data_IF_106619580786
#
_entry.id   IF_106619580786
#
_cell.length_a   1.000
_cell.length_b   1.000
_cell.length_c   1.000
_cell.angle_alpha   90.00
_cell.angle_beta   90.00
_cell.angle_gamma   90.00
#
_symmetry.space_group_name_H-M   'P 1'
#
loop_
_entity.id
_entity.type
_entity.pdbx_description
1 polymer ?
#
# COMPACT_ATOMS: atom_id res chain seq x y z
N UNK A 1 7.41 12.21 8.39
CA UNK A 1 6.87 11.83 7.21
C UNK A 1 5.13 11.91 7.03
N UNK A 2 4.69 13.67 6.67
CA UNK A 2 2.93 12.58 6.37
C UNK A 2 2.41 13.73 7.87
N UNK A 3 2.83 13.77 8.71
CA UNK A 3 2.15 14.49 10.28
C UNK A 3 0.97 13.62 10.18
N UNK A 4 -0.07 14.00 10.72
CA UNK A 4 -1.41 14.07 11.08
C UNK A 4 -2.18 13.61 10.19
N UNK A 5 -1.70 13.65 8.80
CA UNK A 5 -2.20 13.36 7.60
C UNK A 5 -2.22 11.44 7.12
N UNK A 6 -1.77 11.33 7.87
CA UNK A 6 -1.80 9.81 7.85
C UNK A 6 -1.71 8.74 9.48
N UNK A 7 -1.97 7.45 8.88
CA UNK A 7 -2.51 6.75 9.73
C UNK A 7 -1.82 5.57 9.00
N UNK A 8 -1.33 5.18 10.46
CA UNK A 8 -0.11 3.90 9.96
C UNK A 8 -1.46 2.30 10.98
N UNK A 9 -1.11 1.52 10.50
CA UNK A 9 -2.01 0.37 11.19
C UNK A 9 -1.37 -1.05 11.49
N UNK A 10 -0.58 -1.11 11.59
CA UNK A 10 -0.04 -2.16 12.19
C UNK A 10 -0.82 -3.71 12.48
N UNK A 11 -0.68 -4.39 11.41
CA UNK A 11 -1.57 -5.68 11.87
C UNK A 11 -0.61 -6.83 12.06
N UNK A 12 -0.61 -7.36 13.08
CA UNK A 12 0.15 -8.48 13.87
C UNK A 12 -0.78 -9.92 13.50
N UNK A 13 -0.44 -10.60 12.39
CA UNK A 13 -1.05 -11.54 12.36
C UNK A 13 -0.96 -12.96 12.86
N UNK A 14 -0.76 -12.44 14.42
CA UNK A 14 -0.73 -14.14 15.01
C UNK A 14 1.01 -14.16 15.30
N UNK A 15 1.78 -13.37 15.65
CA UNK A 15 3.46 -13.43 15.64
C UNK A 15 3.66 -14.19 16.93
N UNK A 16 4.58 -15.05 17.19
CA UNK A 16 5.31 -15.92 18.28
C UNK A 16 5.98 -15.19 18.89
N UNK A 17 6.80 -13.95 18.00
CA UNK A 17 7.95 -13.50 19.05
C UNK A 17 7.84 -12.10 19.36
N UNK A 18 8.04 -11.38 19.51
CA UNK A 18 7.68 -10.07 19.83
C UNK A 18 7.27 -9.01 18.84
N UNK A 19 6.89 -9.27 17.93
CA UNK A 19 6.40 -7.95 16.95
C UNK A 19 5.24 -7.64 17.49
N UNK A 20 4.49 -8.26 18.57
CA UNK A 20 3.10 -7.28 18.89
C UNK A 20 3.41 -6.28 19.91
N UNK A 21 4.68 -6.34 20.56
CA UNK A 21 5.40 -6.04 21.65
C UNK A 21 5.98 -4.36 20.96
N UNK A 22 7.09 -5.07 20.02
CA UNK A 22 6.99 -3.45 19.28
C UNK A 22 5.94 -2.61 18.55
N UNK A 23 5.18 -3.23 17.82
CA UNK A 23 3.79 -2.47 17.11
C UNK A 23 3.59 -1.90 18.28
N UNK A 24 2.99 -2.45 19.41
CA UNK A 24 2.47 -1.73 20.69
C UNK A 24 3.42 -0.23 21.04
N UNK A 25 4.70 -0.71 21.38
CA UNK A 25 5.35 0.49 21.70
C UNK A 25 5.15 1.79 20.78
N UNK A 26 5.30 1.24 19.35
CA UNK A 26 4.72 2.47 18.30
C UNK A 26 3.93 3.18 18.29
N UNK A 27 2.92 2.87 19.04
CA UNK A 27 1.29 3.33 19.40
C UNK A 27 1.39 3.88 20.15
N UNK A 28 2.16 3.74 21.49
CA UNK A 28 2.43 4.40 22.45
C UNK A 28 2.96 5.75 22.08
N UNK A 29 3.82 5.51 21.94
CA UNK A 29 4.65 6.63 20.85
C UNK A 29 3.99 7.73 19.80
N UNK A 30 3.12 6.97 19.41
CA UNK A 30 2.45 7.68 18.40
C UNK A 30 1.16 7.49 18.17
N UNK A 31 0.26 7.96 19.22
CA UNK A 31 -0.61 7.45 19.08
C UNK A 31 -2.29 8.14 18.62
N UNK A 32 -1.75 9.27 18.03
CA UNK A 32 -2.48 9.67 17.20
C UNK A 32 -2.27 9.41 16.02
N UNK A 33 -1.45 8.68 15.45
CA UNK A 33 -0.99 7.99 14.44
C UNK A 33 -0.70 6.34 13.83
N UNK A 34 -0.62 6.16 15.04
CA UNK A 34 0.31 4.58 14.91
C UNK A 34 -1.13 3.76 15.57
N UNK A 35 -1.51 2.74 14.95
CA UNK A 35 -2.53 1.73 15.61
C UNK A 35 -2.24 0.55 15.57
N UNK A 36 -1.78 -0.58 16.53
CA UNK A 36 -1.65 -1.91 16.55
C UNK A 36 -2.51 -2.63 16.73
N UNK A 37 -3.10 -3.73 15.43
CA UNK A 37 -4.06 -4.81 15.83
C UNK A 37 -4.02 -6.05 15.42
N UNK A 38 -4.00 -6.91 16.58
CA UNK A 38 -3.24 -8.21 16.83
C UNK A 38 -4.62 -8.99 16.48
N UNK A 39 -4.29 -9.85 15.65
CA UNK A 39 -5.25 -11.02 15.50
C UNK A 39 -4.67 -12.43 15.28
N UNK A 40 -5.63 -13.89 15.21
CA UNK A 40 -4.96 -14.86 15.47
C UNK A 40 -4.72 -14.83 13.63
N UNK A 41 -3.39 -15.73 13.21
CA UNK A 41 -2.97 -16.21 12.71
C UNK A 41 -4.04 -16.45 11.07
N UNK A 42 -4.59 -15.61 10.21
CA UNK A 42 -5.04 -16.19 8.95
C UNK A 42 -4.01 -15.75 7.43
N UNK A 43 -3.14 -15.45 7.72
CA UNK A 43 -2.10 -15.33 6.70
C UNK A 43 -2.12 -13.98 6.04
N UNK A 44 -1.33 -13.89 4.90
CA UNK A 44 -1.35 -12.12 4.37
C UNK A 44 -1.99 -11.71 3.88
N UNK A 45 -3.36 -12.19 3.19
CA UNK A 45 -4.63 -11.96 2.85
C UNK A 45 -5.21 -11.69 3.83
N UNK A 46 -5.30 -12.03 4.96
CA UNK A 46 -6.19 -12.26 6.26
C UNK A 46 -6.09 -10.33 6.78
N UNK A 47 -4.40 -10.21 6.75
CA UNK A 47 -3.82 -9.14 7.51
C UNK A 47 -4.04 -8.14 6.65
N UNK A 48 -4.11 -8.11 5.52
CA UNK A 48 -4.49 -6.90 4.24
C UNK A 48 -6.10 -6.38 4.60
N UNK A 49 -6.81 -7.86 4.66
CA UNK A 49 -8.23 -7.77 4.91
C UNK A 49 -8.61 -7.20 6.24
N UNK A 50 -7.77 -6.98 7.41
CA UNK A 50 -7.92 -6.32 8.57
C UNK A 50 -7.41 -4.94 8.20
N UNK A 51 -6.72 -4.32 7.55
CA UNK A 51 -6.26 -3.22 7.07
C UNK A 51 -6.94 -2.09 6.83
N UNK A 52 -7.68 -3.34 5.68
CA UNK A 52 -9.08 -2.51 5.08
C UNK A 52 -9.55 -2.09 5.71
N UNK A 53 -10.31 -3.10 6.42
CA UNK A 53 -12.05 -2.73 7.74
C UNK A 53 -11.96 -1.66 8.52
N UNK A 54 -10.13 -1.10 9.21
CA UNK A 54 -9.54 -0.73 9.89
C UNK A 54 -9.87 0.88 8.91
N UNK A 55 -8.73 1.10 8.05
CA UNK A 55 -8.42 2.15 7.81
C UNK A 55 -9.83 2.65 7.40
N UNK A 56 -9.28 4.56 7.79
CA UNK A 56 -10.11 5.80 7.72
C UNK A 56 -9.46 6.55 7.11
N UNK A 57 -8.27 6.35 6.75
CA UNK A 57 -7.78 7.55 5.49
C UNK A 57 -8.56 7.30 3.93
N UNK A 58 -8.85 8.37 3.50
CA UNK A 58 -9.11 8.10 2.29
C UNK A 58 -8.67 7.53 1.10
N UNK A 59 -7.28 7.46 1.36
CA UNK A 59 -6.35 6.60 0.59
C UNK A 59 -5.71 5.20 1.09
N UNK A 60 -5.61 4.19 0.59
CA UNK A 60 -4.87 2.90 1.30
C UNK A 60 -3.79 2.60 0.53
N UNK A 61 -2.99 1.90 1.51
CA UNK A 61 -2.28 1.04 0.63
C UNK A 61 -1.48 0.54 1.60
N UNK A 62 -1.03 -0.99 1.13
CA UNK A 62 -0.14 -1.85 2.01
C UNK A 62 1.63 -1.82 1.90
N UNK A 63 2.08 -2.21 2.67
CA UNK A 63 3.26 -1.88 3.26
C UNK A 63 3.91 -2.93 3.71
N UNK A 64 4.46 -4.33 3.25
CA UNK A 64 5.11 -5.53 3.50
C UNK A 64 5.87 -5.16 4.69
N UNK A 65 6.09 -6.02 5.74
CA UNK A 65 7.21 -5.57 6.48
C UNK A 65 8.55 -6.05 6.49
N UNK A 66 8.78 -6.25 5.21
CA UNK A 66 10.20 -6.20 4.93
C UNK A 66 10.46 -5.04 3.43
N UNK A 67 9.73 -4.58 3.09
CA UNK A 67 9.73 -3.33 2.31
C UNK A 67 9.44 -2.26 3.09
N UNK A 68 9.89 -1.10 2.51
CA UNK A 68 9.63 0.27 2.73
C UNK A 68 9.53 1.71 1.27
N UNK A 69 9.30 2.70 2.04
CA UNK A 69 9.35 4.15 0.67
C UNK A 69 10.53 4.46 1.12
N UNK A 70 10.31 5.14 -0.20
CA UNK A 70 11.93 6.28 -0.96
C UNK A 70 11.44 7.30 0.01
N UNK A 71 12.17 8.07 0.78
CA UNK A 71 11.89 9.13 1.86
C UNK A 71 12.31 10.15 0.97
N UNK A 72 12.60 10.36 -0.26
CA UNK A 72 12.53 11.65 -1.21
C UNK A 72 11.68 11.82 -2.36
N UNK A 73 11.45 10.62 -2.67
CA UNK A 73 9.64 11.03 -3.51
C UNK A 73 8.70 10.54 -2.72
N UNK A 74 8.14 9.67 -1.58
CA UNK A 74 7.29 9.61 -0.73
C UNK A 74 6.20 10.38 -0.76
N UNK A 75 7.14 11.95 -0.40
CA UNK A 75 6.48 13.30 0.20
C UNK A 75 5.93 13.59 -0.96
N UNK A 76 6.18 13.34 -1.93
CA UNK A 76 6.03 13.86 -3.67
C UNK A 76 4.24 13.23 -3.81
N UNK A 77 4.19 11.62 -3.21
CA UNK A 77 3.15 11.18 -3.55
C UNK A 77 2.19 11.91 -2.68
N UNK A 78 2.50 11.84 -1.52
CA UNK A 78 1.40 12.44 -0.27
C UNK A 78 0.73 13.76 -1.15
N UNK A 79 1.73 14.65 -1.24
CA UNK A 79 1.56 15.67 -2.19
C UNK A 79 0.34 16.03 -2.92
N UNK A 80 0.59 14.73 -4.11
CA UNK A 80 -0.10 14.55 -5.30
C UNK A 80 -1.67 14.30 -4.53
N UNK A 81 -1.52 13.19 -3.65
CA UNK A 81 -2.93 12.95 -3.13
C UNK A 81 -3.76 13.67 -2.79
N UNK A 82 -2.76 14.57 -1.49
CA UNK A 82 -3.38 16.16 -1.14
C UNK A 82 -3.84 16.92 -1.86
N UNK A 83 -3.49 16.75 -3.22
CA UNK A 83 -3.98 17.66 -4.04
C UNK A 83 -5.16 17.31 -5.11
N UNK A 84 -5.19 16.08 -5.28
CA UNK A 84 -6.32 15.31 -5.83
C UNK A 84 -7.68 15.06 -4.96
N UNK A 85 -7.44 15.49 -3.44
CA UNK A 85 -8.53 15.78 -2.65
C UNK A 85 -9.00 16.86 -2.49
N UNK A 86 -8.01 18.09 -2.48
CA UNK A 86 -8.76 19.66 -2.32
C UNK A 86 -9.65 19.80 -3.87
N UNK A 87 -9.15 19.06 -5.06
CA UNK A 87 -9.68 19.71 -6.18
C UNK A 87 -11.04 18.87 -6.13
N UNK A 88 -11.41 17.72 -5.76
CA UNK A 88 -12.32 16.91 -5.31
C UNK A 88 -12.17 15.90 -6.69
N UNK A 89 -11.10 15.77 -7.02
CA UNK A 89 -10.59 15.04 -8.10
C UNK A 89 -10.82 13.32 -7.22
N UNK A 90 -12.07 12.61 -7.37
CA UNK A 90 -11.97 10.78 -7.10
C UNK A 90 -11.31 10.05 -7.76
N UNK A 91 -9.84 9.79 -7.93
CA UNK A 91 -9.35 8.61 -8.53
C UNK A 91 -9.28 7.49 -7.60
N UNK A 92 -9.60 6.31 -8.46
CA UNK A 92 -10.01 5.03 -7.61
C UNK A 92 -8.61 4.50 -7.34
N UNK A 93 -7.56 4.67 -7.84
CA UNK A 93 -6.02 3.94 -7.64
C UNK A 93 -5.06 5.03 -7.99
N UNK A 94 -3.91 5.29 -7.63
CA UNK A 94 -2.84 5.51 -8.10
C UNK A 94 -1.41 4.84 -8.25
N UNK A 95 -0.79 4.80 -9.47
CA UNK A 95 -0.14 3.86 -9.71
C UNK A 95 1.30 4.52 -9.72
N UNK A 96 2.69 3.47 -8.73
CA UNK A 96 3.67 4.30 -8.29
C UNK A 96 4.83 2.94 -9.01
N UNK A 97 5.84 3.82 -9.23
CA UNK A 97 7.14 2.65 -9.71
C UNK A 97 7.68 2.20 -8.49
N UNK A 98 8.16 0.78 -8.61
CA UNK A 98 8.91 0.80 -7.25
C UNK A 98 10.37 0.16 -7.83
N UNK A 99 10.93 -0.39 -7.05
CA UNK A 99 12.24 -1.19 -7.42
C UNK A 99 12.37 -2.60 -6.31
N UNK A 100 13.14 -3.20 -6.83
CA UNK A 100 13.78 -4.50 -6.34
C UNK A 100 15.04 -4.16 -5.89
N UNK A 101 15.14 -4.36 -4.15
CA UNK A 101 16.16 -3.89 -3.66
C UNK A 101 17.30 -4.97 -3.06
N UNK A 102 17.27 -6.18 -3.73
CA UNK A 102 18.00 -7.50 -3.37
C UNK A 102 19.26 -7.39 -2.68
N UNK A 103 19.25 -7.94 -1.63
CA UNK A 103 20.29 -7.71 -1.24
C UNK A 103 21.81 -8.77 -1.47
N UNK A 104 23.01 -8.41 -1.51
CA UNK A 104 23.76 -8.43 -2.27
C UNK A 104 24.18 -8.41 -3.42
N UNK A 105 23.16 -7.53 -4.61
CA UNK A 105 22.78 -7.21 -5.45
C UNK A 105 23.42 -5.68 -5.86
N UNK A 106 24.32 -5.30 -6.85
CA UNK A 106 24.56 -4.35 -7.14
C UNK A 106 23.71 -3.17 -7.99
N UNK A 107 23.58 -3.92 -8.44
CA UNK A 107 21.92 -3.05 -9.31
C UNK A 107 20.84 -3.33 -9.18
N UNK A 108 19.83 -2.11 -8.24
CA UNK A 108 18.67 -2.46 -7.91
C UNK A 108 17.74 -2.53 -9.22
N UNK A 109 16.57 -2.86 -9.95
CA UNK A 109 15.78 -3.19 -10.95
C UNK A 109 14.91 -1.89 -10.71
N UNK A 110 14.95 -1.16 -10.96
CA UNK A 110 13.15 -0.05 -11.49
C UNK A 110 12.16 -0.83 -12.16
N UNK A 111 10.87 -0.82 -11.88
CA UNK A 111 9.79 -0.82 -12.60
C UNK A 111 9.09 0.06 -12.80
N UNK A 112 8.90 0.44 -14.10
CA UNK A 112 8.42 1.76 -14.35
C UNK A 112 7.15 1.37 -15.05
N UNK A 113 5.78 2.02 -15.09
CA UNK A 113 4.59 2.03 -15.96
C UNK A 113 4.84 2.94 -17.16
N UNK A 114 5.74 3.86 -17.09
CA UNK A 114 5.72 4.77 -18.55
C UNK A 114 4.77 4.37 -19.51
N UNK A 115 5.62 3.08 -19.87
CA UNK A 115 5.18 2.50 -21.49
C UNK A 115 3.60 1.60 -21.64
N UNK A 116 3.20 1.88 -20.35
CA UNK A 116 1.97 1.25 -20.12
C UNK A 116 0.80 2.53 -20.20
N UNK A 117 1.10 3.51 -18.99
CA UNK A 117 -0.04 4.44 -18.52
C UNK A 117 0.40 5.99 -19.01
N UNK A 118 -0.44 6.84 -18.97
CA UNK A 118 0.22 8.26 -19.12
C UNK A 118 0.31 9.00 -17.58
N UNK A 119 1.47 9.39 -17.73
CA UNK A 119 2.30 9.98 -16.27
C UNK A 119 1.69 11.37 -15.85
N UNK A 120 1.95 11.24 -14.52
CA UNK A 120 1.34 12.55 -14.43
C UNK A 120 0.18 13.26 -14.15
N UNK A 121 -0.64 12.32 -14.88
CA UNK A 121 -2.30 12.80 -15.12
C UNK A 121 -3.09 11.82 -14.82
N UNK A 122 -4.34 12.40 -14.65
CA UNK A 122 -5.68 10.93 -14.58
C UNK A 122 -6.02 9.99 -16.02
N UNK A 123 -6.23 8.98 -16.04
CA UNK A 123 -6.43 8.40 -16.86
C UNK A 123 -7.10 7.10 -16.77
N UNK A 124 -8.45 6.38 -17.58
CA UNK A 124 -8.66 5.55 -17.73
C UNK A 124 -8.20 4.11 -18.33
N UNK A 125 -8.82 2.85 -17.64
CA UNK A 125 -8.28 1.75 -18.50
C UNK A 125 -8.08 1.86 -19.99
N UNK A 126 -8.88 2.68 -20.52
CA UNK A 126 -8.79 2.85 -22.15
C UNK A 126 -7.47 3.35 -22.53
N UNK A 127 -7.13 3.84 -21.82
CA UNK A 127 -5.63 4.74 -21.78
C UNK A 127 -4.21 3.70 -22.06
N UNK A 128 -4.57 2.37 -21.26
CA UNK A 128 -3.57 1.83 -21.19
C UNK A 128 -3.28 1.05 -22.28
N UNK A 129 -1.44 0.99 -22.41
CA UNK A 129 -1.32 0.25 -23.25
C UNK A 129 -0.50 -1.17 -22.77
N UNK A 130 -0.27 -2.22 -23.90
CA UNK A 130 -0.04 -3.75 -23.30
C UNK A 130 1.27 -3.33 -22.90
N UNK A 131 1.10 -4.32 -21.70
CA UNK A 131 2.47 -4.82 -20.91
C UNK A 131 3.59 -5.55 -21.45
N UNK A 132 4.55 -5.53 -21.49
CA UNK A 132 5.95 -5.91 -21.03
C UNK A 132 6.04 -7.58 -20.67
N UNK A 133 6.48 -8.35 -21.37
CA UNK A 133 6.57 -10.01 -20.70
C UNK A 133 7.08 -9.74 -19.25
N UNK A 134 6.28 -10.09 -18.45
CA UNK A 134 6.95 -10.55 -16.84
C UNK A 134 6.74 -8.76 -16.77
N UNK A 135 6.05 -7.96 -16.89
CA UNK A 135 5.46 -6.48 -15.79
C UNK A 135 4.01 -6.87 -15.75
N UNK A 136 4.10 -6.26 -14.81
CA UNK A 136 2.53 -6.62 -13.90
C UNK A 136 2.26 -5.18 -12.98
N UNK A 137 0.81 -5.13 -12.16
CA UNK A 137 0.73 -4.34 -11.34
C UNK A 137 1.00 -5.52 -10.07
N UNK A 138 1.35 -4.93 -9.07
CA UNK A 138 1.82 -5.29 -7.52
C UNK A 138 0.64 -4.72 -7.01
N UNK A 139 0.31 -5.07 -5.62
CA UNK A 139 0.03 -4.85 -4.56
C UNK A 139 0.90 -3.23 -3.97
N UNK A 140 1.84 -3.60 -4.00
CA UNK A 140 2.70 -2.35 -3.62
C UNK A 140 3.23 -1.67 -4.05
N UNK A 141 3.11 -1.63 -5.48
CA UNK A 141 2.73 -0.17 -6.45
C UNK A 141 1.33 0.68 -6.43
N UNK A 142 0.44 0.61 -5.82
CA UNK A 142 -0.83 0.81 -5.88
C UNK A 142 -1.28 1.71 -4.34
N UNK A 143 -1.83 2.59 -4.48
CA UNK A 143 -2.51 3.43 -3.39
C UNK A 143 -3.98 3.52 -3.76
N UNK A 144 -4.72 3.15 -3.15
CA UNK A 144 -5.85 2.59 -3.36
C UNK A 144 -7.27 3.80 -2.60
N UNK A 145 -8.08 4.24 -3.57
CA UNK A 145 -9.21 4.94 -2.62
C UNK A 145 -9.62 3.96 -1.90
N UNK A 146 -9.61 4.48 -0.76
CA UNK A 146 -10.34 3.16 0.81
C UNK A 146 -11.59 2.72 0.55
N UNK A 147 -12.32 3.92 0.02
CA UNK A 147 -13.97 3.58 -0.06
C UNK A 147 -14.40 2.75 -1.54
N UNK A 148 -13.54 2.90 -2.12
CA UNK A 148 -13.87 1.87 -3.48
C UNK A 148 -13.21 0.32 -3.03
N UNK A 149 -12.36 0.14 -2.19
CA UNK A 149 -11.98 -1.35 -1.86
C UNK A 149 -12.98 -1.59 -0.45
N UNK A 150 -13.83 -0.87 0.37
CA UNK A 150 -15.20 -1.33 1.28
C UNK A 150 -16.38 -1.55 0.32
N UNK A 151 -16.35 -0.73 -0.63
CA UNK A 151 -17.67 -0.44 -1.40
C UNK A 151 -17.50 -2.35 -2.59
N UNK A 152 -16.20 -2.55 -3.11
CA UNK A 152 -16.53 -3.80 -3.92
C UNK A 152 -16.02 -4.83 -3.12
N UNK A 153 -16.42 -4.79 -2.01
CA UNK A 153 -16.46 -5.83 -0.83
C UNK A 153 -15.43 -7.11 -1.09
N UNK A 154 -13.97 -6.41 -1.93
CA UNK A 154 -12.85 -7.49 -1.33
C UNK A 154 -12.65 -7.94 -0.65
N UNK A 155 -12.55 -9.01 -0.30
CA UNK A 155 -12.21 -10.31 0.38
C UNK A 155 -10.78 -11.16 -0.20
N UNK A 156 -9.82 -10.64 0.41
CA UNK A 156 -8.33 -11.85 -0.47
C UNK A 156 -8.83 -12.98 0.61
N UNK A 157 -8.70 -14.55 -0.02
CA UNK A 157 -8.32 -15.74 0.45
C UNK A 157 -7.19 -15.80 1.91
N UNK A 158 -7.72 -16.18 2.68
CA UNK A 158 -6.83 -16.38 3.93
C UNK A 158 -5.95 -17.86 3.80
N UNK A 159 -4.65 -17.85 4.25
CA UNK A 159 -3.55 -19.32 4.00
C UNK A 159 -3.01 -19.40 2.55
N UNK A 160 -3.53 -18.62 1.77
CA UNK A 160 -3.07 -18.08 0.37
C UNK A 160 -2.05 -17.72 0.02
N UNK A 161 -1.24 -18.20 -0.86
CA UNK A 161 -0.01 -17.70 -1.32
C UNK A 161 -0.16 -16.72 -2.92
N UNK A 162 0.53 -16.06 -2.68
CA UNK A 162 -0.12 -14.87 -4.19
C UNK A 162 -1.14 -14.24 -4.60
N UNK A 163 -1.28 -13.63 -2.77
CA UNK A 163 -2.60 -13.07 -3.15
C UNK A 163 -2.68 -11.11 -3.26
N UNK A 164 -1.78 -10.83 -3.96
CA UNK A 164 -0.70 -9.73 -3.81
C UNK A 164 -1.08 -9.99 -5.83
N UNK A 165 -1.61 -10.63 -6.12
CA UNK A 165 -2.12 -10.86 -7.35
C UNK A 165 -3.04 -11.27 -8.18
N UNK A 166 -4.10 -11.29 -6.91
CA UNK A 166 -5.66 -11.60 -7.34
C UNK A 166 -6.76 -10.40 -7.73
#
# INVERSE_FOLDING_TARGET
IGGDDIEIIIVDDGSSDNTLEIAKQYEEKYPTIVRAIHKENGGHGSAVNTGIEHAEGVYFKVLDSDDWLDKENYPKVLDKLAELVREGQNVDMMLCNYIYDKQGVKHKKAIRYANVFPQNQVFTWKDAKHFHLGQYILMHSVIYRTQMLKNCGLELPQHTFYVDNI
#
